data_IF_834383106603
#
_entry.id   IF_834383106603
#
_cell.length_a   1.000
_cell.length_b   1.000
_cell.length_c   1.000
_cell.angle_alpha   90.00
_cell.angle_beta   90.00
_cell.angle_gamma   90.00
#
_symmetry.space_group_name_H-M   'P 1'
#
loop_
_entity.id
_entity.type
_entity.pdbx_description
1 polymer ?
#
# COMPACT_ATOMS: atom_id res chain seq x y z
N UNK A 1 -5.44 10.00 3.25
CA UNK A 1 -5.97 11.17 2.65
C UNK A 1 -7.19 11.08 3.34
N UNK A 2 -7.79 12.02 3.27
CA UNK A 2 -9.51 12.15 3.51
C UNK A 2 -10.13 13.33 2.56
N UNK A 3 -10.98 12.92 2.17
CA UNK A 3 -11.99 13.67 1.14
C UNK A 3 -13.68 13.94 1.56
N UNK A 4 -13.80 15.24 2.12
CA UNK A 4 -15.19 15.39 3.04
C UNK A 4 -16.03 15.68 1.45
N UNK A 5 -15.65 15.54 0.70
CA UNK A 5 -16.94 15.60 -0.83
C UNK A 5 -17.12 14.38 -0.75
N UNK A 6 -16.44 13.41 -0.90
CA UNK A 6 -16.99 12.34 -1.29
C UNK A 6 -16.62 11.46 0.25
N UNK A 7 -16.89 11.75 1.39
CA UNK A 7 -16.92 11.22 2.64
C UNK A 7 -16.14 9.97 2.97
N UNK A 8 -14.78 10.11 2.03
CA UNK A 8 -14.22 8.54 2.42
C UNK A 8 -12.52 8.91 2.99
N UNK A 9 -11.62 8.12 3.16
CA UNK A 9 -10.45 8.09 3.92
C UNK A 9 -9.81 7.16 3.60
N UNK A 10 -8.46 7.76 2.61
CA UNK A 10 -7.74 6.80 2.39
C UNK A 10 -6.22 6.21 2.95
N UNK A 11 -6.49 5.32 3.74
CA UNK A 11 -5.28 4.61 4.05
C UNK A 11 -3.80 4.44 3.08
N UNK A 12 -2.94 5.26 3.21
CA UNK A 12 -1.75 5.25 1.72
C UNK A 12 -1.33 4.15 2.66
N UNK A 13 -0.94 2.92 1.99
CA UNK A 13 0.06 1.92 1.80
C UNK A 13 1.39 2.26 1.12
N UNK A 14 2.68 2.46 1.49
CA UNK A 14 3.78 2.54 0.33
C UNK A 14 4.16 1.63 -0.91
N UNK A 15 4.32 2.34 -1.64
CA UNK A 15 4.57 1.59 -3.28
C UNK A 15 3.08 0.66 -3.62
N UNK A 16 1.94 1.02 -3.32
CA UNK A 16 0.13 1.05 -3.54
C UNK A 16 0.09 1.47 -4.56
N UNK A 17 0.54 2.86 -5.46
CA UNK A 17 -0.32 3.69 -5.87
C UNK A 17 -1.12 5.10 -5.44
N UNK A 18 -0.49 5.19 -4.01
CA UNK A 18 -1.19 6.15 -3.34
C UNK A 18 -0.90 7.39 -3.72
N UNK A 19 -0.11 8.34 -4.49
CA UNK A 19 0.03 9.12 -5.67
C UNK A 19 -0.87 9.39 -6.75
N UNK A 20 -1.15 8.25 -6.98
CA UNK A 20 -2.76 8.22 -8.43
C UNK A 20 -3.73 8.24 -7.84
N UNK A 21 -3.93 7.49 -6.65
CA UNK A 21 -5.12 7.81 -5.63
C UNK A 21 -5.69 9.35 -5.33
N UNK A 22 -4.53 9.73 -4.55
CA UNK A 22 -4.77 10.94 -4.01
C UNK A 22 -5.01 12.29 -4.96
N UNK A 23 -4.16 12.33 -5.99
CA UNK A 23 -4.88 13.13 -7.11
C UNK A 23 -6.04 13.04 -8.12
N UNK A 24 -6.12 11.46 -8.21
CA UNK A 24 -7.51 11.31 -8.81
C UNK A 24 -8.64 12.16 -7.40
N UNK A 25 -8.72 12.44 -6.59
CA UNK A 25 -9.68 13.26 -5.96
C UNK A 25 -9.32 14.43 -5.24
N UNK A 26 -8.57 15.08 -6.22
CA UNK A 26 -7.68 16.33 -6.64
C UNK A 26 -7.43 16.93 -5.46
N UNK A 27 -6.65 16.19 -4.66
CA UNK A 27 -6.09 16.55 -3.33
C UNK A 27 -4.43 16.69 -3.84
N UNK A 28 -3.77 18.05 -3.98
CA UNK A 28 -2.39 18.40 -4.01
C UNK A 28 -1.64 17.49 -3.14
N UNK A 29 -0.33 16.92 -3.05
CA UNK A 29 -0.10 17.40 -1.40
C UNK A 29 1.72 17.97 -1.51
N UNK A 30 2.10 18.35 -0.88
CA UNK A 30 1.37 18.05 0.89
C UNK A 30 0.76 19.32 1.28
N UNK A 31 -0.51 18.20 1.86
CA UNK A 31 -2.10 18.95 2.19
C UNK A 31 -1.91 18.41 3.81
N UNK A 32 -2.76 18.58 4.47
CA UNK A 32 -3.17 18.03 5.73
C UNK A 32 -3.67 16.76 5.27
N UNK A 33 -4.69 17.31 4.49
CA UNK A 33 -6.04 16.16 4.40
C UNK A 33 -5.16 15.22 2.90
N UNK A 34 -3.90 15.80 2.42
CA UNK A 34 -3.23 14.34 2.04
C UNK A 34 -2.47 13.50 2.58
N UNK A 35 -2.10 13.53 4.37
CA UNK A 35 -1.84 13.32 5.08
C UNK A 35 -2.59 12.42 6.24
N UNK A 36 -4.03 12.79 6.20
CA UNK A 36 -4.70 12.24 7.15
C UNK A 36 -5.09 10.83 6.88
N UNK A 37 -5.37 9.48 8.47
CA UNK A 37 -5.34 8.44 8.15
C UNK A 37 -4.13 7.42 7.58
N UNK A 38 -3.04 8.29 7.14
CA UNK A 38 -1.80 7.62 6.76
C UNK A 38 -1.47 6.60 7.13
N UNK A 39 -1.45 6.17 8.54
CA UNK A 39 -0.60 5.55 9.36
C UNK A 39 -1.66 4.27 9.94
N UNK A 40 -3.55 4.80 9.18
CA UNK A 40 -4.53 3.56 10.02
C UNK A 40 -4.58 2.95 11.46
N UNK A 41 -4.33 2.05 11.62
CA UNK A 41 -4.49 1.14 13.04
C UNK A 41 -3.80 2.10 13.82
N UNK A 42 -2.57 2.35 13.37
CA UNK A 42 -0.90 3.13 14.20
C UNK A 42 -1.31 4.31 14.07
N UNK A 43 -1.70 5.17 13.38
CA UNK A 43 -2.39 6.07 13.29
C UNK A 43 -2.76 6.79 14.90
N UNK A 44 -2.43 7.91 15.26
CA UNK A 44 -3.66 8.58 16.55
C UNK A 44 -4.78 8.90 16.17
N UNK A 45 -4.79 9.35 14.77
CA UNK A 45 -6.54 9.76 14.42
C UNK A 45 -6.87 8.87 14.32
N UNK A 46 -7.10 7.69 14.21
CA UNK A 46 -7.83 6.11 13.81
C UNK A 46 -9.21 6.32 14.73
N UNK A 47 -8.90 7.02 15.90
CA UNK A 47 -10.10 6.87 16.56
C UNK A 47 -10.99 8.22 16.96
N UNK A 48 -10.29 9.27 15.71
CA UNK A 48 -11.36 10.62 15.70
C UNK A 48 -11.61 10.53 13.88
N UNK A 49 -11.43 9.59 13.61
CA UNK A 49 -12.13 9.35 11.96
C UNK A 49 -13.53 9.45 11.83
N UNK A 50 -13.89 10.44 11.41
CA UNK A 50 -15.51 10.96 11.17
C UNK A 50 -16.51 9.96 11.06
N UNK A 51 -17.33 10.11 11.80
CA UNK A 51 -18.88 9.01 11.10
C UNK A 51 -19.35 9.54 10.07
N UNK A 52 -19.73 8.07 9.00
CA UNK A 52 -20.00 7.55 8.09
C UNK A 52 -18.75 7.84 7.36
N UNK A 53 -18.21 7.74 7.53
CA UNK A 53 -16.57 7.98 6.41
C UNK A 53 -16.46 6.48 5.71
N UNK A 54 -15.99 6.11 4.43
CA UNK A 54 -15.62 5.21 3.95
C UNK A 54 -14.44 5.20 4.00
N UNK A 55 -13.81 4.47 4.59
CA UNK A 55 -12.20 3.99 4.85
C UNK A 55 -12.19 3.16 3.88
N UNK A 56 -10.82 3.04 3.10
CA UNK A 56 -10.81 2.00 1.81
C UNK A 56 -8.79 2.29 2.14
N UNK A 57 -8.68 1.56 1.13
CA UNK A 57 -6.79 0.89 1.02
C UNK A 57 -6.23 0.25 -0.17
N UNK A 58 -5.78 0.36 -0.52
CA UNK A 58 -4.53 -0.07 -1.73
C UNK A 58 -3.45 -1.39 -1.47
N UNK A 59 -3.99 -2.81 -1.65
CA UNK A 59 -2.87 -3.41 -1.34
C UNK A 59 -2.09 -3.77 -2.81
N UNK A 60 -1.06 -4.41 -2.38
CA UNK A 60 -0.22 -4.68 -3.99
C UNK A 60 -0.01 -6.40 -3.36
N UNK A 61 0.75 -7.19 -4.39
CA UNK A 61 1.15 -8.44 -4.26
C UNK A 61 2.59 -8.29 -3.56
N UNK A 62 2.74 -8.91 -2.06
CA UNK A 62 3.79 -8.68 -1.26
C UNK A 62 5.32 -8.66 -1.89
N UNK A 63 5.53 -9.39 -2.85
CA UNK A 63 6.69 -9.82 -3.51
C UNK A 63 6.92 -8.53 -4.54
N UNK A 64 5.98 -8.53 -5.39
CA UNK A 64 6.13 -6.64 -6.10
C UNK A 64 6.32 -5.98 -5.34
N UNK A 65 5.41 -5.47 -4.21
CA UNK A 65 5.64 -4.66 -3.56
C UNK A 65 7.20 -4.63 -2.33
N UNK A 66 7.60 -5.46 -2.47
CA UNK A 66 8.97 -5.44 -1.87
C UNK A 66 9.94 -5.19 -3.44
N UNK A 67 10.03 -5.42 -4.16
CA UNK A 67 10.74 -4.95 -4.80
C UNK A 67 10.61 -3.66 -5.42
N UNK A 68 9.19 -3.59 -5.64
CA UNK A 68 9.44 -2.08 -5.82
C UNK A 68 9.69 -1.05 -4.31
N UNK A 69 9.75 -1.29 -3.47
CA UNK A 69 10.63 -0.40 -2.38
C UNK A 69 11.94 -0.67 -2.32
N UNK A 70 12.41 -1.58 -2.72
CA UNK A 70 14.09 -2.06 -2.86
C UNK A 70 14.55 -1.45 -3.70
N UNK A 71 13.86 -1.48 -4.96
CA UNK A 71 14.24 -0.64 -6.07
C UNK A 71 14.32 0.81 -5.97
N UNK A 72 13.41 1.55 -4.96
CA UNK A 72 12.97 2.86 -4.73
C UNK A 72 13.96 3.56 -3.86
N UNK A 73 14.62 2.88 -2.74
CA UNK A 73 15.27 3.35 -1.69
C UNK A 73 16.68 3.54 -2.07
N UNK A 74 17.42 4.57 -2.36
CA UNK A 74 18.85 4.67 -2.43
C UNK A 74 19.89 4.09 -1.73
N UNK A 75 20.05 3.73 -0.17
CA UNK A 75 20.26 2.39 0.46
C UNK A 75 20.23 1.68 0.18
N UNK A 76 19.57 0.75 -0.72
CA UNK A 76 19.82 -0.70 -0.81
C UNK A 76 19.43 -1.10 -2.58
N UNK A 77 19.03 0.01 -3.46
CA UNK A 77 18.54 -0.14 -4.97
C UNK A 77 19.70 -0.45 -5.78
N UNK A 78 20.94 -0.50 -5.36
CA UNK A 78 22.88 -1.30 -5.80
C UNK A 78 22.75 -2.33 -4.83
N UNK A 79 22.33 -2.72 -3.84
CA UNK A 79 22.62 -3.88 -3.64
C UNK A 79 22.05 -5.26 -4.28
N UNK A 80 22.46 -6.08 -4.20
CA UNK A 80 21.36 -7.61 -4.68
C UNK A 80 20.71 -7.68 -3.38
N UNK A 81 19.32 -8.77 -4.19
CA UNK A 81 18.49 -8.56 -3.14
C UNK A 81 18.69 -9.98 -1.91
N UNK A 82 19.89 -10.35 -2.53
CA UNK A 82 20.02 -11.51 -1.10
C UNK A 82 20.96 -10.89 -0.32
N UNK A 83 21.53 -9.65 -0.39
CA UNK A 83 22.31 -8.59 0.07
C UNK A 83 21.11 -7.52 1.50
N UNK A 84 20.09 -7.22 0.07
CA UNK A 84 18.93 -6.66 1.16
C UNK A 84 18.33 -7.74 2.08
N UNK A 85 17.91 -8.71 1.96
CA UNK A 85 17.46 -10.00 2.90
C UNK A 85 18.34 -10.72 3.95
N UNK A 86 19.76 -10.15 3.69
CA UNK A 86 21.16 -10.53 5.06
C UNK A 86 20.89 -9.19 6.16
N UNK A 87 20.43 -8.04 5.81
CA UNK A 87 20.36 -7.13 6.64
C UNK A 87 19.14 -5.88 6.37
N UNK A 88 17.90 -6.52 6.86
CA UNK A 88 16.60 -5.70 6.64
C UNK A 88 16.41 -4.59 7.05
N UNK A 89 15.87 -3.89 7.12
CA UNK A 89 15.36 -2.38 7.94
C UNK A 89 14.39 -3.13 8.92
N UNK A 90 14.40 -2.89 10.00
CA UNK A 90 13.32 -2.70 11.18
C UNK A 90 12.58 -1.35 11.35
N UNK A 91 13.37 -0.08 11.43
CA UNK A 91 12.73 1.03 11.45
C UNK A 91 13.01 2.57 10.54
N UNK A 92 12.26 3.86 10.87
CA UNK A 92 12.58 4.41 10.40
C UNK A 92 11.82 4.57 8.84
N UNK A 93 12.50 5.29 7.46
CA UNK A 93 12.02 5.52 6.21
C UNK A 93 11.81 4.32 5.58
N UNK A 94 13.28 3.32 5.82
CA UNK A 94 13.10 2.19 4.56
C UNK A 94 12.66 1.13 5.19
N UNK A 95 12.26 0.76 6.62
CA UNK A 95 11.39 0.03 7.33
C UNK A 95 10.22 0.56 6.61
N UNK A 96 9.12 1.53 6.55
CA UNK A 96 8.23 1.94 5.95
C UNK A 96 7.65 1.53 4.72
N UNK A 97 8.77 1.42 4.05
CA UNK A 97 9.11 1.22 2.52
C UNK A 97 9.21 -0.06 1.88
N UNK A 98 9.91 -0.96 2.88
CA UNK A 98 10.39 -1.91 2.42
C UNK A 98 9.97 -3.04 3.04
N UNK A 99 9.94 -3.01 4.20
CA UNK A 99 9.53 -4.21 5.21
C UNK A 99 8.73 -4.45 6.51
N UNK A 100 7.52 -3.25 6.59
CA UNK A 100 6.74 -3.01 6.98
C UNK A 100 5.69 -3.74 6.77
N UNK A 101 5.18 -4.59 7.16
CA UNK A 101 3.82 -5.48 6.07
C UNK A 101 2.96 -4.23 6.09
N UNK A 102 1.88 -4.58 5.06
CA UNK A 102 0.57 -3.67 5.27
C UNK A 102 -0.38 -3.83 5.83
N UNK A 103 -0.58 -5.03 6.45
CA UNK A 103 -1.19 -5.84 7.79
C UNK A 103 -1.42 -4.80 8.40
N UNK A 104 -0.07 -4.23 9.22
CA UNK A 104 0.58 -3.31 10.16
C UNK A 104 0.01 -1.97 10.56
N UNK A 105 -0.67 -1.44 9.72
CA UNK A 105 -1.38 -0.33 9.77
C UNK A 105 -3.22 -0.49 8.77
N UNK A 106 -3.58 -1.73 8.60
CA UNK A 106 -4.76 -2.22 8.50
C UNK A 106 -5.47 -2.84 9.17
N UNK A 107 -4.59 -3.44 10.14
CA UNK A 107 -5.57 -4.36 11.00
C UNK A 107 -5.45 -3.51 12.44
N UNK A 108 -6.38 -3.35 13.93
CA UNK A 108 -6.15 -3.15 15.32
C UNK A 108 -5.10 -4.31 15.82
N UNK A 109 -4.98 -3.69 17.32
CA UNK A 109 -4.43 -4.88 17.98
C UNK A 109 -5.14 -6.05 17.90
N UNK A 110 -6.69 -6.29 18.13
CA UNK A 110 -7.23 -7.19 17.72
C UNK A 110 -7.45 -8.47 17.13
N UNK A 111 -6.64 -7.68 15.74
CA UNK A 111 -6.88 -8.29 14.38
C UNK A 111 -8.09 -7.68 13.46
N UNK A 112 -8.92 -7.02 13.98
CA UNK A 112 -9.87 -6.38 12.83
C UNK A 112 -9.53 -5.53 12.04
N UNK A 113 -10.11 -5.93 10.81
CA UNK A 113 -9.52 -4.26 10.00
C UNK A 113 -10.11 -3.00 9.87
N UNK A 114 -9.40 -2.11 10.07
CA UNK A 114 -9.96 -0.70 10.34
C UNK A 114 -10.06 0.07 8.82
N UNK A 115 -10.58 -0.85 7.93
CA UNK A 115 -10.67 -0.36 6.13
C UNK A 115 -12.47 -0.84 6.30
N UNK A 116 -13.01 -0.73 5.29
CA UNK A 116 -14.32 -0.90 4.81
C UNK A 116 -14.32 -1.52 3.55
N UNK A 117 -13.13 -1.08 2.63
CA UNK A 117 -13.11 -1.62 1.50
C UNK A 117 -11.54 -1.66 0.89
N UNK A 118 -10.98 -3.00 0.06
CA UNK A 118 -9.71 -2.97 -0.26
C UNK A 118 -9.55 -3.15 -2.04
N UNK A 119 -8.71 -2.05 -2.46
CA UNK A 119 -8.42 -2.22 -3.60
C UNK A 119 -7.11 -2.97 -3.81
N UNK A 120 -7.12 -3.82 -5.20
CA UNK A 120 -5.62 -4.50 -5.42
C UNK A 120 -5.27 -3.43 -6.32
N UNK A 121 -3.92 -3.61 -6.20
CA UNK A 121 -2.81 -2.55 -7.18
C UNK A 121 -3.10 -3.30 -8.54
N UNK A 122 -2.88 -4.71 -8.80
CA UNK A 122 -3.18 -5.33 -9.97
C UNK A 122 -4.25 -4.99 -10.96
N UNK A 123 -5.34 -4.82 -9.95
CA UNK A 123 -6.69 -4.28 -11.08
C UNK A 123 -6.85 -3.19 -10.32
N UNK A 124 -6.43 -2.38 -10.11
CA UNK A 124 -6.39 -1.13 -9.59
C UNK A 124 -7.35 -0.11 -10.30
N UNK A 125 -7.33 0.18 -11.23
CA UNK A 125 -8.26 0.81 -12.32
C UNK A 125 -9.65 0.14 -12.33
N UNK A 126 -9.98 -1.02 -12.49
CA UNK A 126 -11.00 -1.56 -12.35
C UNK A 126 -11.74 -1.39 -10.65
N UNK A 127 -10.95 -1.68 -9.51
CA UNK A 127 -11.67 -1.95 -8.26
C UNK A 127 -11.36 -0.51 -7.78
N UNK A 128 -10.90 1.14 -8.60
CA UNK A 128 -11.31 2.35 -8.27
C UNK A 128 -12.43 2.64 -8.68
N UNK A 129 -13.19 1.92 -10.10
CA UNK A 129 -14.61 2.77 -10.68
C UNK A 129 -14.96 1.74 -10.12
N UNK A 130 -15.00 0.47 -8.88
CA UNK A 130 -16.49 0.17 -8.33
C UNK A 130 -16.21 0.68 -6.95
N UNK A 131 -15.06 1.81 -6.62
CA UNK A 131 -15.19 2.41 -5.80
C UNK A 131 -15.90 3.85 -5.33
N UNK A 132 -15.63 4.10 -6.86
CA UNK A 132 -16.62 5.70 -7.55
C UNK A 132 -17.92 5.50 -7.37
N UNK A 133 -18.09 4.25 -8.53
CA UNK A 133 -19.68 4.37 -8.11
C UNK A 133 -20.53 4.35 -6.78
N UNK A 134 -19.93 3.67 -5.68
CA UNK A 134 -20.22 3.19 -4.47
C UNK A 134 -20.23 4.78 -3.28
N UNK A 135 -18.67 5.92 -4.07
CA UNK A 135 -19.19 7.04 -3.19
C UNK A 135 -19.86 8.02 -4.12
N UNK A 136 -20.66 7.99 -5.31
CA UNK A 136 -20.63 8.85 -5.96
C UNK A 136 -19.90 9.85 -6.63
N UNK A 137 -19.25 9.28 -7.04
CA UNK A 137 -17.82 9.81 -7.47
C UNK A 137 -17.47 9.32 -8.85
N UNK A 138 -17.27 10.82 -9.96
CA UNK A 138 -17.15 10.14 -11.05
C UNK A 138 -15.89 9.37 -11.38
N UNK A 139 -16.12 8.42 -12.15
CA UNK A 139 -14.93 7.29 -12.48
C UNK A 139 -14.23 8.12 -13.77
N UNK A 140 -12.74 8.14 -13.16
CA UNK A 140 -11.70 8.54 -13.73
C UNK A 140 -10.42 7.78 -13.81
N UNK A 141 -10.33 7.92 -15.12
CA UNK A 141 -8.50 7.08 -15.39
C UNK A 141 -7.78 7.65 -14.29
N UNK A 142 -7.23 6.71 -13.58
CA UNK A 142 -5.80 7.11 -12.40
C UNK A 142 -4.73 7.26 -13.57
N UNK A 143 -3.89 8.41 -13.19
CA UNK A 143 -2.59 8.92 -13.81
C UNK A 143 -1.54 7.88 -13.23
N UNK A 144 -0.87 7.58 -14.79
CA UNK A 144 0.05 6.82 -14.08
C UNK A 144 1.36 7.43 -13.48
N UNK A 145 1.43 7.85 -12.13
CA UNK A 145 2.19 8.70 -11.20
C UNK A 145 3.47 7.71 -10.88
N UNK A 146 4.28 8.17 -11.38
CA UNK A 146 5.48 7.30 -10.88
C UNK A 146 5.83 5.85 -10.97
N UNK A 147 5.26 5.45 -12.29
CA UNK A 147 5.74 4.11 -12.55
C UNK A 147 6.76 3.58 -12.12
N UNK A 148 7.26 2.76 -11.57
CA UNK A 148 8.29 2.14 -10.95
C UNK A 148 9.22 1.49 -12.16
N UNK A 149 10.32 1.60 -11.73
CA UNK A 149 11.55 1.14 -12.74
C UNK A 149 11.95 0.38 -12.74
N UNK A 150 11.30 -1.02 -12.97
CA UNK A 150 11.81 -2.39 -12.92
C UNK A 150 11.27 -3.26 -13.85
N UNK A 151 11.70 -4.41 -13.69
CA UNK A 151 11.44 -5.73 -14.70
C UNK A 151 10.09 -6.57 -13.83
N UNK A 152 9.84 -7.36 -14.54
CA UNK A 152 8.75 -8.04 -13.82
C UNK A 152 9.12 -8.52 -12.42
N UNK A 153 8.72 -8.28 -11.41
CA UNK A 153 9.10 -8.94 -9.90
C UNK A 153 9.86 -10.27 -9.98
N UNK A 154 9.00 -10.92 -10.41
CA UNK A 154 9.51 -12.35 -10.53
C UNK A 154 10.19 -12.46 -10.97
N UNK A 155 11.03 -11.78 -11.69
CA UNK A 155 12.36 -12.20 -12.42
C UNK A 155 14.02 -12.22 -11.74
N UNK A 156 13.11 -11.07 -10.35
CA UNK A 156 14.43 -10.77 -9.41
C UNK A 156 14.29 -11.96 -8.46
N UNK A 157 13.58 -13.18 -8.37
CA UNK A 157 13.93 -14.45 -7.45
C UNK A 157 14.19 -15.26 -7.43
N UNK A 158 14.96 -16.16 -7.12
CA UNK A 158 14.78 -17.34 -7.00
C UNK A 158 13.89 -18.18 -6.00
N UNK A 159 14.11 -19.26 -5.37
CA UNK A 159 13.26 -20.16 -4.43
C UNK A 159 13.41 -19.82 -3.20
N UNK A 160 14.99 -19.38 -3.09
CA UNK A 160 15.62 -19.12 -1.26
C UNK A 160 14.57 -17.33 -1.09
N UNK A 161 14.53 -16.90 -1.64
CA UNK A 161 14.77 -15.59 -2.03
C UNK A 161 12.96 -15.22 -1.87
N UNK A 162 12.28 -16.19 -2.66
CA UNK A 162 10.89 -15.92 -2.98
C UNK A 162 10.40 -16.50 -1.55
N UNK A 163 10.93 -17.63 -0.83
CA UNK A 163 10.16 -18.49 0.27
C UNK A 163 10.97 -16.91 1.56
N UNK A 164 11.98 -16.51 1.35
CA UNK A 164 12.16 -15.83 2.66
C UNK A 164 11.14 -13.86 2.71
N UNK A 165 10.97 -14.27 1.18
CA UNK A 165 9.86 -12.78 1.19
C UNK A 165 8.10 -13.41 1.48
N UNK A 166 8.03 -14.34 1.00
CA UNK A 166 6.87 -14.78 1.75
C UNK A 166 6.55 -15.29 3.11
N UNK A 167 7.87 -15.95 3.64
CA UNK A 167 7.59 -15.39 5.45
C UNK A 167 7.97 -14.25 6.19
N UNK A 168 8.74 -13.18 5.81
CA UNK A 168 8.55 -11.94 6.02
C UNK A 168 7.08 -11.18 6.20
N UNK A 169 6.01 -11.81 5.39
CA UNK A 169 5.00 -11.10 4.47
C UNK A 169 4.15 -11.71 4.89
N UNK A 170 4.12 -12.92 5.81
CA UNK A 170 2.87 -14.04 5.95
C UNK A 170 1.96 -13.60 6.02
N UNK A 171 1.84 -12.59 7.05
CA UNK A 171 0.40 -11.81 7.35
C UNK A 171 0.09 -11.47 6.12
N UNK A 172 0.68 -10.34 5.41
CA UNK A 172 0.05 -9.95 4.54
C UNK A 172 -0.61 -11.30 3.02
N UNK A 173 0.07 -12.44 3.00
CA UNK A 173 -0.60 -12.97 2.38
C UNK A 173 -1.61 -14.07 2.95
N UNK A 174 -1.97 -14.16 3.92
CA UNK A 174 -2.96 -14.75 4.78
C UNK A 174 -4.02 -13.69 4.59
N UNK A 175 -4.18 -12.72 4.97
CA UNK A 175 -4.84 -11.52 4.76
C UNK A 175 -5.58 -11.15 4.14
N UNK A 176 -4.51 -11.31 2.48
CA UNK A 176 -5.20 -10.58 1.48
C UNK A 176 -5.06 -11.71 0.42
N UNK A 177 -5.10 -12.89 0.97
CA UNK A 177 -5.25 -13.88 -0.16
C UNK A 177 -4.27 -13.45 -1.51
N UNK A 178 -3.00 -13.84 -0.70
CA UNK A 178 -1.82 -13.50 -2.13
C UNK A 178 -1.17 -14.55 -2.15
N UNK A 179 -0.84 -15.18 -3.02
CA UNK A 179 0.22 -16.15 -3.74
C UNK A 179 1.81 -15.30 -4.35
N UNK A 180 2.84 -16.04 -4.59
CA UNK A 180 4.06 -15.68 -5.36
C UNK A 180 3.17 -15.26 -7.13
N UNK A 181 2.55 -15.38 -7.51
CA UNK A 181 2.19 -15.28 -8.63
C UNK A 181 0.21 -14.63 -8.76
N UNK A 182 -0.24 -14.40 -7.92
CA UNK A 182 -1.19 -13.58 -7.78
C UNK A 182 -1.90 -12.99 -6.60
#
# INVERSE_FOLDING_TARGET
MISHEYRCIFIHQRKCAGTSIIRAFGIEPPSPDSHYGNDGALGRDVQDWPDGYRVFSVVRNPWDRFVSGWKYLPTLRDKSLREVLADLPTEGHDYRHLTRPQSAILFDDSGRPVFHELLRFETLQADFDRLCDRLGKPRTALPRAKASKHDDYRTYYDERTRDAVGDLFLQDVVNFDYAFEG
#
